data_IF_635442622933
#
_entry.id   IF_635442622933
#
_cell.length_a   1.000
_cell.length_b   1.000
_cell.length_c   1.000
_cell.angle_alpha   90.00
_cell.angle_beta   90.00
_cell.angle_gamma   90.00
#
_symmetry.space_group_name_H-M   'P 1'
#
loop_
_entity.id
_entity.type
_entity.pdbx_description
1 polymer ?
#
# COMPACT_ATOMS: atom_id res chain seq x y z
N UNK A 1 40.55 -22.20 -20.90
CA UNK A 1 39.81 -21.18 -19.63
C UNK A 1 39.12 -20.45 -19.96
N UNK A 2 38.07 -20.49 -20.10
CA UNK A 2 36.71 -19.43 -20.65
C UNK A 2 36.40 -18.82 -18.76
N UNK A 3 36.94 -17.04 -18.96
CA UNK A 3 36.80 -16.58 -17.89
C UNK A 3 34.98 -15.93 -17.82
N UNK A 4 34.37 -16.66 -17.35
CA UNK A 4 32.72 -15.94 -17.40
C UNK A 4 33.15 -14.35 -17.10
N UNK A 5 32.39 -13.38 -17.39
CA UNK A 5 32.60 -12.07 -17.00
C UNK A 5 31.73 -12.07 -15.73
N UNK A 6 31.69 -10.99 -15.03
CA UNK A 6 31.42 -10.70 -13.88
C UNK A 6 29.64 -10.33 -13.83
N UNK A 7 29.11 -11.31 -13.20
CA UNK A 7 27.91 -10.89 -13.02
C UNK A 7 27.75 -9.45 -13.10
N UNK A 8 26.90 -9.09 -13.81
CA UNK A 8 26.20 -7.62 -13.40
C UNK A 8 25.52 -7.90 -12.56
N UNK A 9 26.12 -6.44 -11.55
CA UNK A 9 25.40 -6.21 -10.22
C UNK A 9 23.87 -6.05 -10.43
N UNK A 10 23.30 -7.17 -10.29
CA UNK A 10 21.48 -7.24 -10.48
C UNK A 10 21.22 -6.97 -8.98
N UNK A 11 21.50 -5.19 -8.87
CA UNK A 11 20.89 -5.01 -7.71
C UNK A 11 19.44 -5.81 -7.27
N UNK A 12 19.77 -6.09 -6.12
CA UNK A 12 18.71 -7.08 -5.70
C UNK A 12 17.55 -6.36 -5.47
N UNK A 13 16.48 -6.55 -6.67
CA UNK A 13 15.11 -5.83 -6.75
C UNK A 13 13.97 -5.89 -5.35
N UNK A 14 14.32 -7.04 -4.75
CA UNK A 14 13.82 -6.89 -3.25
C UNK A 14 14.36 -5.71 -2.37
N UNK A 15 15.98 -5.74 -2.41
CA UNK A 15 16.40 -4.93 -1.44
C UNK A 15 15.88 -3.49 -1.69
N UNK A 16 15.89 -3.08 -2.90
CA UNK A 16 15.29 -2.07 -3.10
C UNK A 16 14.09 -2.07 -2.98
N UNK A 17 12.60 -2.46 -3.12
CA UNK A 17 11.81 -2.35 -2.64
C UNK A 17 11.41 -2.30 -1.30
N UNK A 18 12.58 -3.05 -0.74
CA UNK A 18 12.32 -3.03 0.83
C UNK A 18 12.60 -1.86 1.16
N UNK A 19 13.78 -0.73 1.05
CA UNK A 19 14.27 0.75 1.30
C UNK A 19 13.11 1.48 0.90
N UNK A 20 12.48 1.01 -0.82
CA UNK A 20 11.94 2.24 -0.90
C UNK A 20 10.69 2.18 0.03
N UNK A 21 10.11 1.50 0.00
CA UNK A 21 8.95 0.93 1.30
C UNK A 21 8.64 1.41 2.90
N UNK A 22 9.74 1.06 2.76
CA UNK A 22 10.57 1.94 4.47
C UNK A 22 10.71 3.16 4.34
N UNK A 23 11.12 3.99 3.54
CA UNK A 23 11.21 5.29 3.12
C UNK A 23 9.77 6.04 3.51
N UNK A 24 9.40 5.25 2.35
CA UNK A 24 7.16 5.75 1.80
C UNK A 24 7.14 5.55 3.43
N UNK A 25 7.01 4.81 4.29
CA UNK A 25 6.28 4.51 5.58
C UNK A 25 6.89 5.88 6.22
N UNK A 26 7.90 5.73 6.39
CA UNK A 26 9.17 7.13 7.28
C UNK A 26 8.00 8.33 6.58
N UNK A 27 8.25 8.86 5.47
CA UNK A 27 7.46 9.73 5.00
C UNK A 27 5.99 10.20 5.30
N UNK A 28 5.19 8.78 5.60
CA UNK A 28 3.99 8.88 5.66
C UNK A 28 3.62 9.38 7.36
N UNK A 29 4.69 8.41 8.40
CA UNK A 29 4.80 8.58 9.84
C UNK A 29 5.06 10.52 9.59
N UNK A 30 5.99 10.92 9.37
CA UNK A 30 6.47 12.26 9.75
C UNK A 30 4.85 13.25 9.43
N UNK A 31 4.71 12.86 7.98
CA UNK A 31 3.61 13.53 7.82
C UNK A 31 2.66 13.76 9.00
N UNK A 32 2.11 12.34 8.87
CA UNK A 32 0.89 12.31 10.41
C UNK A 32 1.71 12.98 11.93
N UNK A 33 2.58 12.89 11.99
CA UNK A 33 3.48 13.58 13.23
C UNK A 33 3.09 15.32 13.31
N UNK A 34 3.96 15.54 11.68
CA UNK A 34 3.76 16.69 11.80
C UNK A 34 2.45 17.82 11.64
N UNK A 35 1.30 16.91 11.23
CA UNK A 35 -0.52 17.50 11.17
C UNK A 35 -0.69 17.33 13.04
N UNK A 36 -0.24 16.14 13.93
CA UNK A 36 -0.77 16.16 15.34
C UNK A 36 0.04 17.79 15.62
N UNK A 37 0.90 17.66 15.30
CA UNK A 37 1.96 18.72 15.67
C UNK A 37 1.31 20.36 15.41
N UNK A 38 0.56 20.35 14.16
CA UNK A 38 0.22 21.38 13.93
C UNK A 38 -1.31 21.47 14.42
N UNK A 39 -1.20 20.74 15.18
CA UNK A 39 -2.97 20.62 15.67
C UNK A 39 -4.48 21.04 14.95
N UNK A 40 -3.82 20.47 13.79
CA UNK A 40 -4.54 20.67 12.64
C UNK A 40 -5.62 18.91 12.43
N UNK A 41 -6.71 18.82 13.37
CA UNK A 41 -7.42 17.92 13.62
C UNK A 41 -9.02 17.91 12.24
N UNK A 42 -8.59 18.78 10.95
CA UNK A 42 -9.98 18.58 10.61
C UNK A 42 -10.10 17.16 10.12
N UNK A 43 -11.55 16.65 10.19
CA UNK A 43 -11.87 15.43 9.87
C UNK A 43 -11.31 14.59 8.98
N UNK A 44 -11.10 15.62 7.62
CA UNK A 44 -11.15 14.81 6.54
C UNK A 44 -9.15 15.03 6.40
N UNK A 45 -8.58 15.58 6.98
CA UNK A 45 -7.35 15.73 7.08
C UNK A 45 -6.66 14.41 7.60
N UNK A 46 -7.35 14.09 9.15
CA UNK A 46 -7.15 13.30 10.33
C UNK A 46 -7.15 12.16 9.43
N UNK A 47 -8.20 11.57 8.84
CA UNK A 47 -8.98 10.57 7.69
C UNK A 47 -7.58 9.81 6.74
N UNK A 48 -7.51 10.96 6.32
CA UNK A 48 -6.04 11.00 5.24
C UNK A 48 -4.88 10.44 5.85
N UNK A 49 -4.08 11.02 6.62
CA UNK A 49 -3.41 10.41 7.49
C UNK A 49 -3.25 8.97 8.11
N UNK A 50 -4.35 9.24 8.63
CA UNK A 50 -4.75 7.59 8.92
C UNK A 50 -4.50 6.24 7.91
N UNK A 51 -5.18 6.71 7.04
CA UNK A 51 -5.56 6.17 5.99
C UNK A 51 -3.61 6.02 5.29
N UNK A 52 -3.37 7.01 4.87
CA UNK A 52 -1.71 7.12 4.61
C UNK A 52 -1.02 6.38 4.56
N UNK A 53 -1.04 5.89 6.50
CA UNK A 53 -0.46 5.50 7.48
C UNK A 53 -0.96 3.59 7.25
N UNK A 54 -1.96 3.40 6.98
CA UNK A 54 -2.45 1.76 6.90
C UNK A 54 -2.35 1.66 5.88
N UNK A 55 -2.50 2.21 4.79
CA UNK A 55 -2.00 1.41 3.52
C UNK A 55 -0.11 1.63 3.06
N UNK A 56 0.50 2.47 3.66
CA UNK A 56 1.93 2.27 3.83
C UNK A 56 2.40 1.35 4.93
N UNK A 57 2.14 1.58 5.80
CA UNK A 57 2.34 0.56 7.35
C UNK A 57 1.80 -1.26 6.59
N UNK A 58 0.72 -1.33 6.34
CA UNK A 58 0.49 -2.86 5.33
C UNK A 58 1.33 -2.85 3.99
N UNK A 59 1.71 -1.94 3.36
CA UNK A 59 2.36 -2.22 2.48
C UNK A 59 3.85 -2.69 3.09
N UNK A 60 4.69 -1.95 4.08
CA UNK A 60 6.15 -2.30 4.60
C UNK A 60 5.79 -3.38 5.37
N UNK A 61 4.55 -3.70 6.57
CA UNK A 61 4.72 -5.20 6.98
C UNK A 61 4.55 -6.31 5.63
N UNK A 62 4.16 -6.28 4.54
CA UNK A 62 3.87 -7.07 3.61
C UNK A 62 5.62 -7.37 2.55
N UNK A 63 5.86 -6.29 2.71
CA UNK A 63 7.63 -6.04 1.57
C UNK A 63 8.16 -6.81 2.65
N UNK A 64 8.25 -6.25 3.92
CA UNK A 64 9.47 -6.55 4.97
C UNK A 64 9.56 -8.03 5.00
N UNK A 65 8.08 -8.56 5.53
CA UNK A 65 7.80 -9.82 5.47
C UNK A 65 7.45 -10.68 4.49
N UNK A 66 7.73 -10.20 3.18
CA UNK A 66 8.12 -11.37 1.98
C UNK A 66 6.13 -11.83 2.12
N UNK A 67 5.28 -11.32 2.54
CA UNK A 67 4.11 -11.91 3.02
C UNK A 67 3.05 -11.32 1.67
N UNK A 68 3.43 -10.47 0.48
CA UNK A 68 2.52 -9.93 -0.05
C UNK A 68 2.10 -10.44 -1.46
N UNK A 69 2.37 -11.93 -1.37
CA UNK A 69 1.66 -13.03 -1.78
C UNK A 69 0.68 -13.99 -1.07
N UNK A 70 0.57 -13.87 0.33
CA UNK A 70 -0.40 -14.19 0.82
C UNK A 70 -1.87 -13.63 1.01
N UNK A 71 -2.54 -14.31 0.81
CA UNK A 71 -4.12 -14.40 0.43
C UNK A 71 -4.60 -12.96 1.48
N UNK A 72 -4.18 -13.68 3.31
CA UNK A 72 -4.59 -12.29 4.12
C UNK A 72 -4.06 -10.88 4.07
N UNK A 73 -2.69 -10.95 3.90
CA UNK A 73 -2.16 -9.85 3.18
C UNK A 73 -2.85 -8.94 2.35
N UNK A 74 -3.11 -9.37 1.04
CA UNK A 74 -4.18 -9.22 -0.02
C UNK A 74 -5.00 -8.40 -0.11
N UNK A 75 -6.13 -9.06 1.09
CA UNK A 75 -7.19 -8.92 1.31
C UNK A 75 -7.51 -7.45 2.23
N UNK A 76 -5.98 -7.60 3.45
CA UNK A 76 -6.22 -6.33 4.43
C UNK A 76 -6.30 -5.42 3.44
N UNK A 77 -4.75 -5.43 2.45
CA UNK A 77 -4.06 -4.32 1.42
C UNK A 77 -5.15 -3.98 0.98
N UNK A 78 -6.15 -4.51 0.12
CA UNK A 78 -6.85 -4.26 -1.27
C UNK A 78 -8.76 -3.94 -0.34
N UNK A 79 -8.64 -4.57 1.03
CA UNK A 79 -9.79 -4.21 1.62
C UNK A 79 -9.99 -2.35 2.54
N UNK A 80 -8.41 -2.56 3.19
CA UNK A 80 -8.39 -1.21 3.62
C UNK A 80 -7.85 -0.07 2.38
N UNK A 81 -7.76 -0.32 1.22
CA UNK A 81 -7.64 0.24 0.24
C UNK A 81 -8.94 0.81 -0.86
N UNK A 82 -9.93 -0.30 -0.55
CA UNK A 82 -11.79 0.44 -0.81
C UNK A 82 -12.33 1.18 -0.06
N UNK A 83 -11.97 0.91 1.24
CA UNK A 83 -12.62 1.47 2.41
C UNK A 83 -12.23 2.96 2.43
N UNK A 84 -11.04 3.16 2.26
CA UNK A 84 -10.54 4.47 1.75
C UNK A 84 -10.51 5.49 0.92
N UNK A 85 -10.48 4.59 -0.05
CA UNK A 85 -10.91 5.22 -1.33
C UNK A 85 -12.74 5.42 -1.98
N UNK A 86 -12.97 4.80 -1.58
CA UNK A 86 -14.59 4.91 -0.90
C UNK A 86 -14.90 6.19 -0.38
N UNK A 87 -14.39 6.50 1.13
CA UNK A 87 -14.33 7.55 1.96
C UNK A 87 -14.09 9.22 1.36
N UNK A 88 -12.83 8.77 0.48
CA UNK A 88 -12.39 10.16 0.19
C UNK A 88 -13.44 10.33 -0.69
N UNK A 89 -13.50 9.31 -2.19
CA UNK A 89 -14.49 9.89 -3.03
C UNK A 89 -16.07 10.26 -2.45
N UNK A 90 -16.32 10.22 -1.71
CA UNK A 90 -17.51 10.68 -0.81
C UNK A 90 -17.41 12.54 -0.45
N UNK A 91 -16.10 12.27 0.13
CA UNK A 91 -15.64 13.88 0.72
C UNK A 91 -15.47 14.65 -0.57
N UNK A 92 -14.23 13.60 -1.70
CA UNK A 92 -13.78 15.11 -2.64
C UNK A 92 -14.36 14.90 -4.14
N UNK A 93 -15.10 13.99 -4.20
CA UNK A 93 -15.58 13.32 -5.19
C UNK A 93 -14.95 13.16 -6.25
N UNK A 94 -13.03 12.81 -6.57
CA UNK A 94 -11.88 12.77 -6.94
C UNK A 94 -12.66 11.23 -7.67
N UNK A 95 -11.93 11.26 -8.99
CA UNK A 95 -12.56 10.01 -9.90
C UNK A 95 -11.67 9.31 -9.86
N UNK A 96 -10.28 9.91 -9.19
CA UNK A 96 -9.19 8.34 -9.24
C UNK A 96 -9.47 8.00 -7.71
N UNK A 97 -10.17 8.38 -7.02
CA UNK A 97 -10.30 7.76 -5.56
C UNK A 97 -11.50 6.57 -6.14
N UNK A 98 -12.20 6.89 -6.98
CA UNK A 98 -13.64 5.74 -7.57
C UNK A 98 -12.64 5.19 -8.20
N UNK A 99 -11.67 5.37 -9.05
CA UNK A 99 -10.82 4.27 -10.31
C UNK A 99 -10.08 3.62 -9.17
N UNK A 100 -9.90 3.88 -7.97
CA UNK A 100 -8.88 2.87 -6.96
C UNK A 100 -9.89 1.98 -6.24
N UNK A 101 -11.00 2.23 -6.02
CA UNK A 101 -12.25 1.83 -5.02
C UNK A 101 -12.30 0.49 -5.66
N UNK A 102 -12.42 0.64 -7.14
CA UNK A 102 -13.09 -0.48 -8.30
C UNK A 102 -11.84 -1.20 -8.47
N UNK A 103 -10.70 -0.50 -8.59
CA UNK A 103 -9.42 -1.65 -9.06
C UNK A 103 -9.52 -2.23 -7.49
N UNK A 104 -9.82 -1.69 -6.63
CA UNK A 104 -9.52 -2.33 -4.97
C UNK A 104 -10.70 -3.67 -4.84
N UNK A 105 -11.47 -3.28 -5.58
CA UNK A 105 -13.01 -4.26 -5.33
C UNK A 105 -12.81 -5.80 -6.15
N UNK A 106 -12.14 -5.43 -7.83
CA UNK A 106 -11.64 -6.40 -8.42
C UNK A 106 -10.85 -7.25 -7.86
N UNK A 107 -9.69 -6.49 -7.48
CA UNK A 107 -9.12 -7.47 -6.70
C UNK A 107 -9.41 -8.05 -5.77
N UNK A 108 -10.37 -8.11 -4.87
CA UNK A 108 -10.91 -8.58 -3.90
C UNK A 108 -12.17 -9.66 -4.74
N UNK A 109 -12.56 -9.12 -5.31
CA UNK A 109 -13.52 -10.45 -6.29
C UNK A 109 -12.36 -11.51 -6.78
N UNK A 110 -11.36 -11.08 -7.17
CA UNK A 110 -10.40 -12.17 -7.74
C UNK A 110 -10.04 -13.11 -7.23
N UNK A 111 -9.61 -12.42 -5.76
CA UNK A 111 -9.36 -12.91 -4.83
C UNK A 111 -10.49 -14.07 -3.89
N UNK A 112 -11.39 -14.05 -3.92
CA UNK A 112 -12.66 -14.78 -4.15
C UNK A 112 -13.14 -15.64 -5.01
N UNK A 113 -12.91 -15.71 -6.37
CA UNK A 113 -12.85 -16.51 -7.31
C UNK A 113 -12.05 -17.37 -7.37
N UNK A 114 -11.09 -17.12 -6.98
CA UNK A 114 -9.18 -17.99 -6.88
C UNK A 114 -10.14 -18.80 -6.30
N UNK A 115 -11.09 -18.91 -4.93
CA UNK A 115 -11.15 -20.21 -4.39
C UNK A 115 -12.05 -20.77 -4.71
N UNK A 116 -12.92 -20.75 -5.89
CA UNK A 116 -13.82 -21.37 -6.20
C UNK A 116 -13.36 -22.13 -7.77
N UNK A 117 -12.25 -23.00 -7.75
CA UNK A 117 -11.61 -23.49 -9.06
C UNK A 117 -12.54 -24.70 -9.12
N UNK A 118 -13.56 -24.05 -10.84
CA UNK A 118 -14.24 -25.21 -11.59
C UNK A 118 -13.60 -26.80 -11.69
#
# INVERSE_FOLDING_TARGET
MVRRPPGRAQFDVTTLSKVLVSLLFLVALAAAVSQVLAGDFATDSLLTSVASLYVTGTLAVGVLRGATATRRWQAAFFGGLVVFSLAQYLTSGDRFHLLSMVAGAAMILGLLFDVFPE
#
